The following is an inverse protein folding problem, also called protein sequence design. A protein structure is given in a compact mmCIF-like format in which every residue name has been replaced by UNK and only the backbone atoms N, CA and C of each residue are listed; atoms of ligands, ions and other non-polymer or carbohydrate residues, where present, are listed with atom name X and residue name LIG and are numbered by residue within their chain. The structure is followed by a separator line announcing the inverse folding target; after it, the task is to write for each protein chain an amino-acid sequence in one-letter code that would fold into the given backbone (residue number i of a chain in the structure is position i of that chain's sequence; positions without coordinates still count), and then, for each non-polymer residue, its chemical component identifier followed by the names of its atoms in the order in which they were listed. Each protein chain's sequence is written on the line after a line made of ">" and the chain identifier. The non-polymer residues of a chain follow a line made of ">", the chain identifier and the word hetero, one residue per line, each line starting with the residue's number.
data_IF_740830105181
#
_entry.id   IF_740830105181
#
_cell.length_a   1.000
_cell.length_b   1.000
_cell.length_c   1.000
_cell.angle_alpha   90.00
_cell.angle_beta   90.00
_cell.angle_gamma   90.00
#
_symmetry.space_group_name_H-M   'P 1'
#
loop_
_entity.id
_entity.type
_entity.pdbx_description
1 polymer ?
#
# COMPACT_ATOMS: atom_id res chain seq x y z
N UNK A 1 -24.23 -14.95 3.68
CA UNK A 1 -23.50 -15.71 2.58
C UNK A 1 -22.14 -15.77 2.89
N UNK A 2 -21.62 -16.86 2.20
CA UNK A 2 -20.15 -16.95 2.32
C UNK A 2 -19.33 -17.17 1.64
N UNK A 3 -18.51 -15.76 1.74
CA UNK A 3 -17.37 -15.42 0.81
C UNK A 3 -16.19 -16.25 0.31
N UNK A 4 -15.77 -16.55 -0.96
CA UNK A 4 -14.92 -17.25 -1.19
C UNK A 4 -13.60 -16.68 -1.31
N UNK A 5 -12.80 -17.18 -0.15
CA UNK A 5 -11.20 -16.81 -0.89
C UNK A 5 -10.86 -16.68 -2.29
N UNK A 6 -9.75 -15.69 -2.42
CA UNK A 6 -8.92 -15.65 -3.50
C UNK A 6 -7.99 -15.68 -3.75
N UNK A 7 -7.18 -16.20 -4.73
CA UNK A 7 -5.92 -16.70 -4.37
C UNK A 7 -5.09 -15.66 -5.71
N UNK A 8 -3.95 -14.91 -4.82
CA UNK A 8 -3.03 -14.37 -5.81
C UNK A 8 -2.12 -14.34 -5.82
N UNK A 9 -1.47 -15.47 -7.11
CA UNK A 9 -0.20 -16.19 -6.93
C UNK A 9 -0.11 -17.30 -5.70
N UNK A 10 0.70 -17.15 -4.76
CA UNK A 10 1.29 -17.81 -3.57
C UNK A 10 0.16 -17.16 -2.02
N UNK A 11 -0.45 -16.18 -2.89
CA UNK A 11 -1.46 -14.98 -1.37
C UNK A 11 -2.65 -15.58 -1.69
N UNK A 12 -3.34 -15.66 -0.55
CA UNK A 12 -4.17 -15.48 -0.12
C UNK A 12 -5.21 -14.65 0.66
N UNK A 13 -6.21 -14.00 -0.55
CA UNK A 13 -6.69 -13.26 0.40
C UNK A 13 -8.18 -13.98 0.66
N UNK A 14 -8.20 -14.26 2.19
CA UNK A 14 -9.73 -14.76 2.97
C UNK A 14 -10.89 -14.17 3.04
N UNK A 15 -10.66 -12.78 3.16
CA UNK A 15 -11.48 -11.78 2.86
C UNK A 15 -11.62 -11.28 1.47
N UNK A 16 -12.18 -11.56 0.59
CA UNK A 16 -12.25 -10.64 -0.70
C UNK A 16 -12.89 -9.57 -0.81
N UNK A 17 -12.36 -8.95 0.08
CA UNK A 17 -12.78 -7.27 0.05
C UNK A 17 -11.16 -6.34 -0.41
N UNK A 18 -10.94 -5.36 -1.10
CA UNK A 18 -10.30 -4.70 -1.26
C UNK A 18 -10.65 -3.35 -1.42
N UNK A 19 -9.68 -2.36 -0.05
CA UNK A 19 -9.99 -0.96 0.01
C UNK A 19 -9.17 -0.49 -1.13
N UNK A 20 -9.68 0.74 -1.51
CA UNK A 20 -9.61 1.95 -2.60
C UNK A 20 -8.28 2.32 -2.23
N UNK A 21 -7.21 2.78 -2.77
CA UNK A 21 -6.51 3.43 -2.23
C UNK A 21 -6.92 4.68 -2.72
N UNK A 22 -6.59 6.00 -1.71
CA UNK A 22 -7.01 7.19 -1.80
C UNK A 22 -5.87 7.80 -1.44
N UNK A 23 -5.83 8.89 -2.27
CA UNK A 23 -4.64 9.79 -1.61
C UNK A 23 -5.74 11.49 -1.42
N UNK A 24 -4.89 12.05 -0.93
CA UNK A 24 -3.40 12.48 -0.18
C UNK A 24 -3.61 11.90 1.17
N UNK A 25 -3.00 11.16 1.57
CA UNK A 25 -2.99 11.06 3.03
C UNK A 25 -3.94 10.04 3.63
N UNK A 26 -5.11 10.08 2.78
CA UNK A 26 -6.35 8.91 3.39
C UNK A 26 -5.56 7.64 3.74
N UNK A 27 -5.20 7.26 2.48
CA UNK A 27 -4.75 5.67 1.97
C UNK A 27 -3.48 5.20 2.74
N UNK A 28 -3.23 5.36 3.71
CA UNK A 28 -1.67 4.90 4.45
C UNK A 28 -1.47 3.87 5.27
N UNK A 29 -0.55 4.16 6.46
CA UNK A 29 -0.52 2.79 6.89
C UNK A 29 -1.77 2.60 7.63
N UNK A 30 -2.29 3.57 8.44
CA UNK A 30 -3.01 3.63 9.48
C UNK A 30 -4.29 2.43 8.97
N UNK A 31 -5.04 3.26 7.93
CA UNK A 31 -6.51 2.08 7.02
C UNK A 31 -5.69 1.02 6.69
N UNK A 32 -5.04 1.06 6.02
CA UNK A 32 -4.54 0.16 5.10
C UNK A 32 -3.92 -1.08 6.14
N UNK A 33 -3.62 -1.01 7.37
CA UNK A 33 -3.26 -1.99 8.47
C UNK A 33 -4.45 -2.51 8.99
N UNK A 34 -5.57 -1.34 9.62
CA UNK A 34 -6.66 -1.79 9.90
C UNK A 34 -7.74 -2.50 8.86
N UNK A 35 -7.35 -2.46 7.65
CA UNK A 35 -8.32 -3.44 6.91
C UNK A 35 -7.68 -4.81 6.75
N UNK A 36 -6.23 -4.64 6.63
CA UNK A 36 -5.57 -5.91 6.45
C UNK A 36 -5.49 -7.11 7.61
N UNK A 37 -5.90 -6.14 8.99
CA UNK A 37 -5.87 -6.70 10.82
C UNK A 37 -7.17 -7.64 10.44
N UNK A 38 -8.24 -7.73 9.80
CA UNK A 38 -9.84 -8.10 9.60
C UNK A 38 -9.51 -8.93 8.51
N UNK A 39 -8.24 -9.26 7.64
CA UNK A 39 -8.42 -10.29 6.46
C UNK A 39 -8.31 -9.79 5.29
N UNK A 40 -9.08 -8.18 4.95
CA UNK A 40 -9.16 -7.97 3.81
C UNK A 40 -7.70 -7.33 3.24
N UNK A 41 -7.89 -6.73 1.80
CA UNK A 41 -6.89 -6.28 1.24
C UNK A 41 -6.86 -4.68 2.03
N UNK A 42 -5.62 -4.12 2.65
CA UNK A 42 -5.48 -2.76 2.94
C UNK A 42 -4.25 -2.73 1.66
N UNK A 43 -4.95 -1.05 1.05
CA UNK A 43 -4.18 -0.35 0.17
C UNK A 43 -3.81 0.78 0.00
N UNK A 44 -2.40 1.19 0.42
CA UNK A 44 -1.71 2.05 0.19
C UNK A 44 -1.46 3.42 -1.10
N UNK A 45 -2.30 4.21 -0.88
CA UNK A 45 -2.10 5.27 -2.20
C UNK A 45 -0.70 5.87 -1.92
N UNK A 46 0.33 5.23 -3.60
CA UNK A 46 1.62 6.76 -3.67
C UNK A 46 1.44 7.99 -3.66
N UNK A 47 -0.26 8.49 -4.01
CA UNK A 47 -0.38 9.47 -4.54
C UNK A 47 0.26 10.57 -3.22
N UNK A 48 1.38 11.10 -3.17
CA UNK A 48 1.97 12.20 -2.24
C UNK A 48 1.82 11.38 -0.94
N UNK A 49 2.92 10.19 -0.83
CA UNK A 49 2.04 9.79 0.29
C UNK A 49 3.10 10.55 1.56
N UNK A 50 4.35 10.80 0.81
CA UNK A 50 5.03 11.69 2.23
C UNK A 50 4.79 13.22 2.16
N UNK A 51 3.43 13.76 1.63
CA UNK A 51 3.25 14.88 2.19
C UNK A 51 3.65 15.21 3.25
N UNK A 52 3.08 15.20 4.48
CA UNK A 52 2.99 15.57 5.72
C UNK A 52 5.11 15.65 6.52
N UNK A 53 5.67 15.23 5.54
CA UNK A 53 7.22 15.28 6.00
C UNK A 53 7.95 17.06 5.66
N UNK A 54 8.59 17.33 6.42
CA UNK A 54 9.12 18.69 6.69
C UNK A 54 9.98 18.81 5.27
N UNK A 55 10.41 18.14 4.57
CA UNK A 55 11.29 18.32 3.28
C UNK A 55 10.17 17.87 2.19
N UNK A 56 9.00 17.68 1.86
CA UNK A 56 7.94 17.20 0.80
C UNK A 56 8.52 18.40 -0.17
N UNK A 57 7.97 19.72 -0.33
CA UNK A 57 7.94 20.64 -0.69
C UNK A 57 9.32 20.63 -1.81
N UNK A 58 10.81 20.40 -1.18
CA UNK A 58 11.66 20.50 -1.86
C UNK A 58 11.96 19.41 -2.70
N UNK A 59 11.47 18.39 -2.55
CA UNK A 59 11.73 17.10 -3.00
C UNK A 59 10.88 16.12 -3.12
N UNK A 60 9.54 16.44 -3.98
CA UNK A 60 8.04 15.21 -3.23
C UNK A 60 8.50 13.78 -3.82
N UNK A 61 8.82 13.56 -4.83
CA UNK A 61 9.57 11.61 -5.52
C UNK A 61 10.43 11.43 -4.35
N UNK A 62 11.44 11.53 -4.36
CA UNK A 62 12.41 11.61 -3.35
C UNK A 62 11.84 11.36 -1.68
N UNK A 63 10.60 11.94 -1.18
CA UNK A 63 10.41 11.90 -0.20
C UNK A 63 9.61 11.32 -0.36
N UNK A 64 8.25 10.82 -1.33
CA UNK A 64 7.38 9.40 -1.64
C UNK A 64 7.99 8.17 -1.49
N UNK A 65 8.83 7.94 -1.99
CA UNK A 65 10.20 6.56 -2.58
C UNK A 65 10.49 6.61 -1.04
N UNK A 66 11.37 7.66 -0.27
CA UNK A 66 11.59 7.37 1.69
C UNK A 66 10.10 6.73 2.39
N UNK A 67 9.50 7.37 2.24
CA UNK A 67 7.85 7.60 3.09
C UNK A 67 7.18 5.66 2.66
N UNK A 68 7.27 5.26 1.59
CA UNK A 68 6.93 4.23 1.46
C UNK A 68 7.27 3.14 2.14
N UNK A 69 8.15 2.63 2.10
CA UNK A 69 8.72 1.29 3.09
C UNK A 69 8.40 1.51 4.46
N UNK A 70 8.34 2.86 4.99
CA UNK A 70 7.64 2.99 6.48
C UNK A 70 6.21 3.02 6.49
N UNK A 71 5.70 3.17 5.44
CA UNK A 71 3.73 3.16 5.92
C UNK A 71 3.67 1.14 5.28
N UNK A 72 4.52 0.91 4.33
CA UNK A 72 4.20 -0.39 4.53
C UNK A 72 4.55 -1.19 5.70
N UNK A 73 5.98 -1.14 6.18
CA UNK A 73 6.20 -1.87 7.28
C UNK A 73 4.88 -1.66 8.53
N UNK A 74 4.55 -0.32 9.03
CA UNK A 74 3.87 0.02 10.03
C UNK A 74 2.15 -0.69 9.96
N UNK A 75 2.08 -0.40 8.57
CA UNK A 75 0.90 -1.59 8.17
C UNK A 75 0.87 -2.84 8.47
N UNK A 76 2.00 -3.24 7.59
CA UNK A 76 2.07 -4.84 7.95
C UNK A 76 2.04 -5.35 9.51
N UNK A 77 3.10 -4.27 10.18
CA UNK A 77 2.96 -4.58 11.68
C UNK A 77 1.59 -4.54 12.68
N UNK A 78 0.69 -3.34 11.91
CA UNK A 78 -0.66 -3.69 12.02
C UNK A 78 -1.35 -4.81 11.84
N UNK A 79 -1.46 -5.64 10.69
CA UNK A 79 -2.02 -6.73 9.87
C UNK A 79 -2.19 -8.01 10.91
N UNK A 80 -0.65 -8.06 11.22
CA UNK A 80 -0.44 -9.08 12.13
C UNK A 80 -0.11 -10.49 11.61
N UNK A 81 -0.18 -10.36 10.26
CA UNK A 81 0.18 -11.56 8.90
C UNK A 81 -2.03 -11.74 8.93
N UNK A 82 -3.02 -11.65 9.04
CA UNK A 82 -3.84 -11.71 8.81
C UNK A 82 -4.68 -11.58 7.52
N UNK A 83 -4.27 -10.56 7.06
CA UNK A 83 -4.88 -10.30 5.56
C UNK A 83 -3.03 -9.17 4.76
N UNK A 84 -3.67 -9.17 3.62
CA UNK A 84 -2.73 -8.37 2.64
C UNK A 84 -2.41 -7.44 2.80
N UNK A 85 -1.37 -6.70 2.70
CA UNK A 85 -1.23 -4.96 2.40
C UNK A 85 -0.72 -5.07 0.98
N UNK A 86 -1.20 -3.91 0.14
CA UNK A 86 -1.36 -3.48 -1.09
C UNK A 86 -0.84 -2.03 -1.60
N UNK A 87 -0.17 -1.92 -2.43
CA UNK A 87 -0.13 -0.40 -2.95
C UNK A 87 -0.43 -0.11 -4.15
N UNK A 88 -1.29 0.97 -4.47
CA UNK A 88 -1.85 1.51 -5.35
C UNK A 88 -0.38 2.42 -5.85
N UNK A 89 -0.20 1.96 -6.99
CA UNK A 89 0.27 3.30 -7.86
C UNK A 89 0.31 3.35 -9.61
N UNK A 90 -0.11 4.29 -9.66
CA UNK A 90 -0.95 5.08 -10.92
C UNK A 90 0.20 5.15 -11.84
N UNK A 91 -0.33 4.41 -13.37
CA UNK A 91 1.07 4.31 -14.66
C UNK A 91 1.94 5.43 -14.86
N UNK A 92 1.12 6.54 -14.85
CA UNK A 92 1.58 7.96 -15.44
C UNK A 92 2.64 8.61 -14.32
N UNK A 93 2.41 8.13 -13.22
CA UNK A 93 3.37 8.72 -12.27
C UNK A 93 4.87 8.20 -12.54
N UNK A 94 5.29 10.14 -12.47
CA UNK A 94 6.98 10.04 -12.29
C UNK A 94 7.33 8.61 -11.64
N UNK A 95 8.78 8.45 -12.05
CA UNK A 95 9.52 7.73 -11.61
C UNK A 95 8.51 6.25 -11.67
N UNK A 96 7.63 5.56 -11.62
CA UNK A 96 6.97 4.47 -12.09
C UNK A 96 7.70 3.33 -11.52
N UNK A 97 8.66 3.11 -12.63
CA UNK A 97 9.57 1.87 -11.92
C UNK A 97 10.59 1.93 -11.05
N UNK A 98 10.73 2.81 -10.34
CA UNK A 98 11.35 3.56 -9.14
C UNK A 98 10.54 3.16 -7.71
N UNK A 99 9.17 3.80 -8.04
CA UNK A 99 7.82 3.30 -6.97
C UNK A 99 7.79 1.97 -7.01
N UNK A 100 7.55 0.96 -8.17
CA UNK A 100 7.62 -0.40 -8.21
C UNK A 100 8.79 -1.40 -7.16
N UNK A 101 9.67 -0.63 -7.86
CA UNK A 101 10.61 -1.07 -6.99
C UNK A 101 10.87 -1.33 -5.25
N UNK A 102 10.41 0.27 -5.14
CA UNK A 102 10.83 0.28 -3.68
C UNK A 102 9.88 -0.30 -3.34
N UNK A 103 8.26 -0.60 -3.28
CA UNK A 103 7.26 -1.64 -3.00
C UNK A 103 7.61 -2.97 -2.80
N UNK A 104 8.02 -2.97 -3.73
CA UNK A 104 8.57 -5.11 -4.02
C UNK A 104 9.61 -5.37 -3.12
N UNK A 105 10.91 -4.50 -3.13
CA UNK A 105 11.73 -4.06 -1.82
C UNK A 105 11.61 -4.37 -0.61
N UNK A 106 10.08 -3.38 0.19
CA UNK A 106 9.71 -3.26 0.88
C UNK A 106 8.76 -4.36 1.49
N UNK A 107 8.50 -5.48 0.43
CA UNK A 107 7.96 -6.85 0.69
C UNK A 107 6.15 -6.22 0.97
N UNK A 108 5.97 -5.48 -0.15
CA UNK A 108 4.15 -5.22 -0.44
C UNK A 108 3.97 -6.88 -0.89
N UNK A 109 2.45 -7.48 -0.69
CA UNK A 109 2.35 -8.63 -0.90
C UNK A 109 1.55 -7.89 -2.44
N UNK A 110 0.93 -7.23 -2.69
CA UNK A 110 0.57 -7.12 -4.62
C UNK A 110 0.33 -5.59 -4.81
N UNK A 111 0.21 -5.19 -5.80
CA UNK A 111 0.36 -3.32 -6.60
C UNK A 111 -0.81 -3.95 -7.51
N UNK A 112 -1.68 -2.58 -7.22
CA UNK A 112 -2.72 -1.94 -8.05
C UNK A 112 -2.07 -0.96 -9.05
N UNK A 113 -2.30 -1.52 -10.09
CA UNK A 113 -2.03 -0.38 -11.46
C UNK A 113 -2.31 0.16 -12.59
N UNK A 114 -2.78 1.38 -12.47
CA UNK A 114 -3.81 1.40 -13.42
C UNK A 114 -3.93 2.73 -14.31
#
# INVERSE_FOLDING_TARGET
>A
MLMKPVKIKDKILKLPIIQGGMGIGVSRCRLAGAVAKEGGMGVISTAQVGYDEPDFEKDPEGVNLRALPVQIRKAKETAGGKGLVAVNIMTVTQLYEEYVKTVCEAGVDAIISG
#
